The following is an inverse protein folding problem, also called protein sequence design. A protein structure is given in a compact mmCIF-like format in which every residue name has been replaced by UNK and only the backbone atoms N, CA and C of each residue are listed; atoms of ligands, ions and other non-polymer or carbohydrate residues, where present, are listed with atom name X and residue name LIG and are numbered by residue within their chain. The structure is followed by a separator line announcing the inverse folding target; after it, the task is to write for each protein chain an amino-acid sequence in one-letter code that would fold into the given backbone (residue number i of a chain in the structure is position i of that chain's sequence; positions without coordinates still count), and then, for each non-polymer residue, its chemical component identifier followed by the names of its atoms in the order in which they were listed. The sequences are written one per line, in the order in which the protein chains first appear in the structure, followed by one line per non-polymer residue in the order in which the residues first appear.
data_IF_339489772539
#
_entry.id   IF_339489772539
#
_cell.length_a   1.000
_cell.length_b   1.000
_cell.length_c   1.000
_cell.angle_alpha   90.00
_cell.angle_beta   90.00
_cell.angle_gamma   90.00
#
_symmetry.space_group_name_H-M   'P 1'
#
loop_
_entity.id
_entity.type
_entity.pdbx_description
1 polymer ?
#
# COMPACT_ATOMS: atom_id res chain seq x y z
N UNK A 1 17.85 8.26 4.54
CA UNK A 1 16.43 8.44 5.19
C UNK A 1 15.46 8.07 4.11
N UNK A 2 15.55 7.27 2.73
CA UNK A 2 14.62 6.90 2.12
C UNK A 2 14.74 5.30 2.39
N UNK A 3 15.75 4.53 3.12
CA UNK A 3 15.29 3.33 3.87
C UNK A 3 14.65 3.16 4.93
N UNK A 4 14.58 4.74 5.83
CA UNK A 4 12.96 4.80 6.52
C UNK A 4 11.67 4.38 5.93
N UNK A 5 11.28 5.12 5.15
CA UNK A 5 10.48 5.28 4.12
C UNK A 5 9.80 3.38 3.77
N UNK A 6 11.23 2.87 3.41
CA UNK A 6 10.57 1.78 2.94
C UNK A 6 10.23 0.81 4.10
N UNK A 7 11.06 0.35 5.49
CA UNK A 7 10.31 0.10 6.60
C UNK A 7 8.88 0.74 6.92
N UNK A 8 8.76 1.89 6.42
CA UNK A 8 7.18 2.17 6.38
C UNK A 8 6.54 1.77 5.47
N UNK A 9 6.76 2.19 4.70
CA UNK A 9 6.25 1.20 3.38
C UNK A 9 5.62 0.27 3.56
N UNK A 10 6.26 -1.25 4.19
CA UNK A 10 5.86 -2.70 4.52
C UNK A 10 5.10 -2.51 5.79
N UNK A 11 5.34 -1.81 6.90
CA UNK A 11 4.31 -1.94 7.76
C UNK A 11 2.64 -1.39 7.19
N UNK A 12 2.60 -0.12 6.22
CA UNK A 12 1.55 0.26 6.05
C UNK A 12 0.99 -1.13 5.31
N UNK A 13 1.55 -1.49 4.11
CA UNK A 13 1.10 -2.75 3.41
C UNK A 13 0.79 -3.85 4.20
N UNK A 14 1.18 -4.14 5.26
CA UNK A 14 0.78 -4.96 6.00
C UNK A 14 -0.44 -4.82 6.79
N UNK A 15 -0.78 -3.64 7.26
CA UNK A 15 -1.80 -2.70 8.15
C UNK A 15 -2.79 -3.07 6.68
N UNK A 16 -2.67 -2.49 5.71
CA UNK A 16 -3.91 -2.67 4.25
C UNK A 16 -3.94 -3.47 4.48
N UNK A 17 -3.08 -4.78 4.38
CA UNK A 17 -4.62 -5.86 4.23
C UNK A 17 -5.02 -6.58 5.18
N UNK A 18 -4.75 -6.52 6.34
CA UNK A 18 -5.61 -6.29 8.06
C UNK A 18 -6.98 -5.46 7.63
N UNK A 19 -6.48 -4.33 6.89
CA UNK A 19 -8.04 -3.53 7.09
C UNK A 19 -8.83 -4.08 5.91
N UNK A 20 -8.40 -4.48 4.92
CA UNK A 20 -9.12 -5.17 3.67
C UNK A 20 -9.66 -6.23 4.44
N UNK A 21 -8.91 -7.36 5.09
CA UNK A 21 -9.58 -8.54 5.75
C UNK A 21 -10.87 -8.28 6.34
N UNK A 22 -10.76 -6.83 7.05
CA UNK A 22 -11.53 -6.33 8.24
C UNK A 22 -13.03 -5.36 7.50
N UNK A 23 -12.88 -5.36 5.84
CA UNK A 23 -13.77 -4.49 5.02
C UNK A 23 -13.45 -3.29 5.08
N UNK A 24 -12.46 -3.21 5.90
CA UNK A 24 -12.45 -1.52 5.45
C UNK A 24 -11.07 -0.83 4.32
N UNK A 25 -11.51 -1.17 3.78
CA UNK A 25 -10.70 -1.14 2.34
C UNK A 25 -10.55 0.55 1.60
N UNK A 26 -11.70 1.09 1.84
CA UNK A 26 -11.57 2.56 1.76
C UNK A 26 -10.13 3.23 2.94
N UNK A 27 -10.49 2.62 4.14
CA UNK A 27 -9.03 3.03 4.91
C UNK A 27 -7.40 2.56 4.26
N UNK A 28 -7.46 1.23 4.20
CA UNK A 28 -6.33 0.52 3.56
C UNK A 28 -5.79 1.66 2.88
N UNK A 29 -6.72 1.70 1.04
CA UNK A 29 -6.34 2.03 0.44
C UNK A 29 -5.60 3.83 0.61
N UNK A 30 -6.77 4.53 1.49
CA UNK A 30 -6.06 5.51 1.88
C UNK A 30 -4.63 5.94 2.42
N UNK A 31 -4.37 4.79 3.07
CA UNK A 31 -3.10 5.16 3.79
C UNK A 31 -1.87 4.47 3.00
N UNK A 32 -2.47 3.53 2.50
CA UNK A 32 -1.07 3.20 1.40
C UNK A 32 -0.87 4.65 0.26
N UNK A 33 -1.90 4.78 -0.56
CA UNK A 33 -1.56 5.77 -1.36
C UNK A 33 -0.92 6.79 -0.96
N UNK A 34 -1.28 7.39 0.34
CA UNK A 34 -0.18 8.32 0.75
C UNK A 34 1.12 8.40 1.01
N UNK A 35 1.68 7.25 1.65
CA UNK A 35 3.17 6.42 2.14
C UNK A 35 3.50 6.18 0.37
N UNK A 36 2.72 5.37 -0.61
CA UNK A 36 3.25 4.93 -2.03
C UNK A 36 3.52 6.99 -2.62
N UNK A 37 2.89 7.57 -2.59
CA UNK A 37 2.97 9.02 -2.81
C UNK A 37 4.51 9.85 -2.76
N UNK A 38 4.85 9.29 -1.72
CA UNK A 38 6.20 9.88 -0.76
C UNK A 38 7.30 9.58 -1.57
N UNK A 39 7.61 8.37 -2.87
CA UNK A 39 8.17 8.05 -3.39
C UNK A 39 8.56 8.59 -4.87
N UNK A 40 9.11 9.48 -5.19
CA UNK A 40 9.56 9.97 -6.62
C UNK A 40 10.06 8.78 -7.25
N UNK A 41 10.59 7.89 -6.92
CA UNK A 41 11.80 7.17 -7.45
C UNK A 41 11.72 5.76 -6.73
N UNK A 42 12.26 4.80 -7.74
CA UNK A 42 12.60 2.86 -6.82
C UNK A 42 11.33 2.01 -7.12
N UNK A 43 9.98 2.83 -8.14
CA UNK A 43 8.88 1.95 -8.34
C UNK A 43 9.64 0.73 -8.92
N UNK A 44 10.97 0.42 -9.35
CA UNK A 44 11.29 -0.79 -9.64
C UNK A 44 11.72 -2.03 -8.90
N UNK A 45 11.67 -1.24 -7.53
CA UNK A 45 11.97 -2.10 -6.28
C UNK A 45 10.41 -3.22 -6.17
N UNK A 46 10.60 -4.73 -5.66
CA UNK A 46 9.91 -5.38 -5.14
C UNK A 46 8.80 -4.58 -4.15
N UNK A 47 9.21 -3.82 -3.16
CA UNK A 47 8.16 -3.22 -2.36
C UNK A 47 7.36 -2.10 -2.84
N UNK A 48 7.63 -1.24 -3.78
CA UNK A 48 6.95 -0.61 -4.77
C UNK A 48 6.22 -1.04 -5.51
N UNK A 49 6.45 -2.18 -6.52
CA UNK A 49 5.73 -3.10 -7.11
C UNK A 49 4.46 -3.33 -6.87
N UNK A 50 5.01 -4.12 -5.51
CA UNK A 50 3.69 -4.85 -4.56
C UNK A 50 3.13 -3.84 -4.06
N UNK A 51 3.64 -2.56 -3.61
CA UNK A 51 1.97 -1.49 -3.08
C UNK A 51 1.52 -0.83 -4.49
N UNK A 52 1.72 -1.01 -5.06
CA UNK A 52 0.99 -0.57 -6.32
C UNK A 52 0.32 -1.44 -6.89
N UNK A 53 0.45 -2.77 -6.89
CA UNK A 53 -0.48 -3.80 -7.01
C UNK A 53 -1.28 -3.85 -5.68
N UNK A 54 -1.18 -3.84 -4.42
CA UNK A 54 -2.18 -3.46 -3.44
C UNK A 54 -3.66 -2.54 -3.80
N UNK A 55 -2.66 -1.72 -4.18
CA UNK A 55 -3.28 -0.56 -4.62
C UNK A 55 -4.52 -0.41 -5.39
N UNK A 56 -4.23 -1.41 -6.77
CA UNK A 56 -5.06 -1.56 -7.45
C UNK A 56 -6.06 -2.46 -6.82
N UNK A 57 -5.63 -3.84 -6.13
CA UNK A 57 -6.57 -4.25 -5.74
C UNK A 57 -7.39 -3.89 -4.56
N UNK A 58 -6.70 -3.02 -3.95
CA UNK A 58 -8.27 -2.35 -2.60
C UNK A 58 -9.36 -0.91 -3.64
N UNK A 59 -8.55 -1.00 -4.69
CA UNK A 59 -9.43 0.06 -5.63
C UNK A 59 -11.08 -0.68 -6.60
N UNK A 60 -10.24 -2.55 -6.50
CA UNK A 60 -11.73 -3.35 -7.32
C UNK A 60 -12.21 -3.21 -6.00
N UNK A 61 -13.70 -3.72 -6.59
CA UNK A 61 -14.82 -3.72 -5.11
C UNK A 61 -14.26 -5.12 -5.26
N UNK A 62 -13.50 -6.18 -4.18
CA UNK A 62 -13.84 -7.26 -3.96
C UNK A 62 -15.49 -7.51 -4.52
N UNK A 63 -15.70 -8.30 -5.06
CA UNK A 63 -16.73 -8.75 -5.32
C UNK A 63 -16.86 -10.09 -4.42
N UNK A 64 -17.88 -10.06 -3.51
CA UNK A 64 -17.70 -11.28 -2.47
C UNK A 64 -18.86 -12.15 -3.16
#
# INVERSE_FOLDING_TARGET
RQSAKSWELRAVMSLARLWQQQGKTKQARQMLAEIYGWFTEGFDTADLKEAGALLEELSVPSEA
#
